data_IF_799641194915
#
_entry.id   IF_799641194915
#
_cell.length_a   1.000
_cell.length_b   1.000
_cell.length_c   1.000
_cell.angle_alpha   90.00
_cell.angle_beta   90.00
_cell.angle_gamma   90.00
#
_symmetry.space_group_name_H-M   'P 1'
#
loop_
_entity.id
_entity.type
_entity.pdbx_description
1 polymer ?
#
# COMPACT_ATOMS: atom_id res chain seq x y z
N UNK A 1 -11.78 10.92 7.35
CA UNK A 1 -11.04 9.69 7.82
C UNK A 1 -11.92 8.46 7.70
N UNK A 2 -11.11 7.09 7.73
CA UNK A 2 -12.11 5.88 7.30
C UNK A 2 -11.74 4.97 8.47
N UNK A 3 -12.94 4.56 8.98
CA UNK A 3 -12.73 3.05 9.63
C UNK A 3 -12.91 1.84 8.82
N UNK A 4 -11.80 0.84 9.44
CA UNK A 4 -12.02 0.02 7.68
C UNK A 4 -12.60 -1.15 8.77
N UNK A 5 -12.96 -2.66 8.09
CA UNK A 5 -13.30 -3.69 8.90
C UNK A 5 -11.79 -4.20 8.60
N UNK A 6 -11.63 -5.22 9.87
CA UNK A 6 -10.75 -6.09 9.73
C UNK A 6 -10.55 -7.44 9.65
N UNK A 7 -9.93 -8.26 9.12
CA UNK A 7 -10.07 -9.57 9.09
C UNK A 7 -9.75 -10.41 10.19
N UNK A 8 -8.51 -9.76 11.09
CA UNK A 8 -8.05 -10.45 12.10
C UNK A 8 -8.83 -9.87 13.42
N UNK A 9 -9.71 -10.52 14.36
CA UNK A 9 -10.54 -10.23 15.40
C UNK A 9 -9.99 -9.35 16.50
N UNK A 10 -8.44 -9.61 16.26
CA UNK A 10 -7.45 -9.37 17.47
C UNK A 10 -7.35 -7.76 16.91
N UNK A 11 -7.17 -7.34 15.42
CA UNK A 11 -6.91 -5.83 15.08
C UNK A 11 -8.14 -5.10 15.00
N UNK A 12 -9.31 -5.92 14.93
CA UNK A 12 -10.45 -4.55 15.00
C UNK A 12 -10.27 -3.94 16.22
N UNK A 13 -9.38 -4.38 17.63
CA UNK A 13 -9.02 -3.54 18.58
C UNK A 13 -8.19 -2.05 18.50
N UNK A 14 -7.48 -1.92 17.16
CA UNK A 14 -6.68 -1.35 16.91
C UNK A 14 -7.53 -0.35 16.24
N UNK A 15 -8.68 -0.11 16.29
CA UNK A 15 -9.76 0.68 15.47
C UNK A 15 -9.81 1.99 17.26
N UNK A 16 -9.12 3.14 17.71
CA UNK A 16 -8.97 3.69 18.76
C UNK A 16 -9.48 4.89 18.73
N UNK A 17 -10.42 5.40 19.21
CA UNK A 17 -11.15 6.83 19.41
C UNK A 17 -10.25 7.72 19.52
N UNK A 18 -9.01 7.42 20.86
CA UNK A 18 -8.05 8.23 21.25
C UNK A 18 -7.14 8.86 20.60
N UNK A 19 -7.29 7.89 19.08
CA UNK A 19 -6.34 8.56 18.22
C UNK A 19 -6.95 9.61 16.96
N UNK A 20 -8.29 9.50 17.10
CA UNK A 20 -8.69 10.79 16.45
C UNK A 20 -9.16 12.22 17.21
N UNK A 21 -8.98 12.08 18.86
CA UNK A 21 -9.04 12.75 19.75
C UNK A 21 -7.64 13.76 19.58
N UNK A 22 -6.10 12.66 19.23
CA UNK A 22 -4.95 13.17 19.14
C UNK A 22 -4.91 14.17 18.25
N UNK A 23 -5.26 13.42 16.96
CA UNK A 23 -5.44 14.37 16.00
C UNK A 23 -5.90 15.65 16.02
N UNK A 24 -7.15 15.73 16.39
CA UNK A 24 -7.80 17.15 16.67
C UNK A 24 -7.31 18.14 17.58
N UNK A 25 -6.44 17.65 18.67
CA UNK A 25 -5.57 17.95 19.15
C UNK A 25 -4.07 18.91 18.55
N UNK A 26 -4.24 17.99 17.81
CA UNK A 26 -2.59 18.65 16.77
C UNK A 26 -3.09 19.57 15.78
N UNK A 27 -4.41 20.05 15.50
CA UNK A 27 -4.87 21.05 14.95
C UNK A 27 -5.38 20.42 13.57
N UNK A 28 -5.57 19.14 13.21
CA UNK A 28 -6.28 18.59 12.16
C UNK A 28 -8.03 18.96 12.36
N UNK A 29 -8.39 18.85 11.31
CA UNK A 29 -10.22 19.03 11.01
C UNK A 29 -10.89 17.91 10.45
N UNK A 30 -11.36 16.92 11.78
CA UNK A 30 -12.18 15.88 11.05
C UNK A 30 -13.22 16.08 10.64
N UNK A 31 -13.90 16.03 9.23
CA UNK A 31 -14.98 16.82 8.71
C UNK A 31 -15.71 15.69 8.48
N UNK A 32 -15.18 14.43 8.44
CA UNK A 32 -16.07 13.18 8.52
C UNK A 32 -15.49 12.01 8.71
N UNK A 33 -16.31 11.08 9.11
CA UNK A 33 -15.68 9.43 9.04
C UNK A 33 -16.64 8.61 8.60
N UNK A 34 -15.80 8.25 7.74
CA UNK A 34 -16.67 7.01 7.16
C UNK A 34 -16.27 5.49 7.69
N UNK A 35 -17.45 5.02 7.74
CA UNK A 35 -16.92 3.74 8.88
C UNK A 35 -17.93 2.66 8.30
N UNK A 36 -17.09 1.94 7.55
CA UNK A 36 -17.20 0.22 7.18
C UNK A 36 -17.24 -0.96 8.04
N UNK A 37 -17.08 -0.65 9.30
CA UNK A 37 -16.66 -1.48 9.88
C UNK A 37 -17.91 -2.99 10.49
N UNK A 38 -19.36 -2.53 10.13
CA UNK A 38 -20.31 -3.20 9.98
C UNK A 38 -20.59 -4.13 9.02
N UNK A 39 -19.14 -3.97 8.08
CA UNK A 39 -18.81 -5.50 6.90
C UNK A 39 -18.66 -6.34 7.70
N UNK A 40 -18.35 -6.25 8.97
CA UNK A 40 -17.52 -7.47 9.79
C UNK A 40 -18.36 -8.31 9.58
N UNK A 41 -19.98 -8.14 9.96
CA UNK A 41 -21.10 -8.77 10.78
C UNK A 41 -20.94 -9.77 9.30
N UNK A 42 -20.88 -9.82 8.07
CA UNK A 42 -21.01 -10.66 7.07
C UNK A 42 -19.83 -11.26 6.54
N UNK A 43 -18.44 -11.15 7.08
CA UNK A 43 -17.32 -11.38 6.76
C UNK A 43 -16.72 -11.11 5.71
N UNK A 44 -16.95 -9.35 5.75
CA UNK A 44 -16.58 -8.59 4.71
C UNK A 44 -15.33 -7.48 4.89
N UNK A 45 -14.69 -7.49 4.44
CA UNK A 45 -12.88 -6.80 4.90
C UNK A 45 -12.45 -5.87 3.27
N UNK A 46 -11.86 -5.08 4.27
CA UNK A 46 -11.22 -4.26 3.57
C UNK A 46 -9.75 -3.32 4.16
N UNK A 47 -8.94 -3.77 4.66
CA UNK A 47 -7.49 -3.47 5.25
C UNK A 47 -6.93 -2.39 5.34
N UNK A 48 -7.69 -1.35 5.02
CA UNK A 48 -7.15 0.01 4.36
C UNK A 48 -5.96 0.12 3.31
N UNK A 49 -4.90 1.02 4.03
CA UNK A 49 -3.33 1.15 2.83
C UNK A 49 -2.86 0.33 3.01
N UNK A 50 -3.25 -1.14 3.88
CA UNK A 50 -2.83 -2.79 3.54
C UNK A 50 -3.39 -3.34 2.10
N UNK A 51 -4.37 -2.90 1.82
CA UNK A 51 -5.03 -3.59 1.00
C UNK A 51 -5.51 -2.47 0.09
N UNK A 52 -4.85 -1.24 -0.09
CA UNK A 52 -5.47 -0.54 -1.06
C UNK A 52 -3.40 0.40 -1.22
N UNK A 53 -3.43 0.42 -2.28
CA UNK A 53 -2.46 1.56 -2.92
C UNK A 53 -2.79 2.58 -4.22
N UNK A 54 -2.83 3.59 -3.40
CA UNK A 54 -3.68 4.90 -3.79
C UNK A 54 -2.68 5.83 -4.40
N UNK A 55 -3.03 5.90 -5.76
CA UNK A 55 -2.75 6.74 -6.51
C UNK A 55 -3.14 8.18 -6.72
N UNK A 56 -3.12 9.19 -5.89
CA UNK A 56 -4.01 9.90 -5.92
C UNK A 56 -3.66 10.87 -6.79
N UNK A 57 -2.47 11.53 -7.26
CA UNK A 57 -2.41 12.42 -7.90
C UNK A 57 -3.25 12.03 -10.19
N UNK A 58 -3.79 10.75 -10.03
CA UNK A 58 -4.03 10.02 -10.73
C UNK A 58 -5.82 9.52 -10.85
N UNK A 59 -6.31 9.55 -9.84
CA UNK A 59 -7.54 9.32 -8.96
C UNK A 59 -7.82 8.11 -8.86
N UNK A 60 -6.59 7.13 -9.09
CA UNK A 60 -6.94 5.24 -9.05
C UNK A 60 -6.44 4.81 -8.00
N UNK A 61 -6.92 3.33 -7.58
CA UNK A 61 -6.86 2.70 -6.32
C UNK A 61 -6.43 1.60 -6.88
N UNK A 62 -5.28 0.82 -6.55
CA UNK A 62 -4.63 -0.43 -6.69
C UNK A 62 -5.36 -1.33 -5.91
N UNK A 63 -6.22 -2.57 -6.21
CA UNK A 63 -6.52 -3.52 -4.90
C UNK A 63 -5.98 -4.89 -5.41
N UNK A 64 -5.08 -5.82 -4.79
CA UNK A 64 -4.95 -7.38 -4.95
C UNK A 64 -6.09 -7.92 -3.95
N UNK A 65 -6.86 -9.03 -4.21
CA UNK A 65 -8.17 -9.57 -3.94
C UNK A 65 -7.44 -10.43 -3.11
N UNK A 66 -7.79 -10.80 -1.66
CA UNK A 66 -7.38 -11.53 -0.76
C UNK A 66 -9.05 -11.72 0.02
N UNK A 67 -8.31 -12.58 1.04
CA UNK A 67 -9.10 -12.72 2.10
C UNK A 67 -9.30 -11.11 3.19
N UNK A 68 -8.43 -10.25 2.90
CA UNK A 68 -8.39 -9.12 3.68
C UNK A 68 -8.80 -7.91 2.68
N UNK A 69 -9.30 -8.09 1.63
CA UNK A 69 -9.45 -7.35 0.56
C UNK A 69 -10.53 -7.77 -0.58
N UNK A 70 -12.08 -7.39 0.27
CA UNK A 70 -13.37 -7.94 -0.93
C UNK A 70 -13.27 -6.66 -1.79
N UNK A 71 -14.08 -7.50 -3.13
CA UNK A 71 -14.19 -6.49 -4.40
C UNK A 71 -15.26 -5.66 -3.64
N UNK A 72 -16.55 -5.99 -3.60
CA UNK A 72 -17.64 -5.13 -3.42
C UNK A 72 -17.38 -4.24 -2.93
N UNK A 73 -16.61 -4.13 -1.24
CA UNK A 73 -16.64 -3.05 -0.63
C UNK A 73 -15.27 -2.27 -1.07
N UNK A 74 -14.01 -2.99 -1.95
CA UNK A 74 -13.56 -1.77 -2.72
C UNK A 74 -13.67 -0.94 -3.87
N UNK A 75 -15.15 -1.13 -4.61
CA UNK A 75 -15.46 -0.45 -5.42
C UNK A 75 -16.21 0.47 -4.69
N UNK A 76 -17.19 0.37 -3.90
CA UNK A 76 -17.92 0.92 -2.82
C UNK A 76 -16.65 2.30 -2.54
N UNK A 77 -15.64 1.77 -1.25
CA UNK A 77 -14.92 2.78 -1.47
C UNK A 77 -14.21 3.51 -2.70
N UNK A 78 -14.12 2.72 -3.66
CA UNK A 78 -13.52 3.67 -5.22
C UNK A 78 -14.46 4.70 -5.23
N UNK A 79 -15.68 4.20 -5.42
CA UNK A 79 -17.25 5.26 -5.34
C UNK A 79 -17.36 6.53 -4.27
N UNK A 80 -16.92 6.38 -2.87
CA UNK A 80 -16.97 7.68 -2.13
C UNK A 80 -15.84 8.03 -2.16
N UNK A 81 -14.79 7.59 -2.52
CA UNK A 81 -13.49 8.37 -2.57
C UNK A 81 -13.24 9.23 -3.95
N UNK A 82 -14.13 8.67 -4.69
CA UNK A 82 -13.53 9.24 -6.58
C UNK A 82 -12.68 8.73 -6.91
N UNK A 83 -12.10 7.81 -7.03
CA UNK A 83 -11.34 6.87 -7.33
C UNK A 83 -11.74 5.55 -8.54
N UNK A 84 -10.75 5.93 -9.38
CA UNK A 84 -11.00 4.50 -10.67
C UNK A 84 -10.07 3.47 -9.83
N UNK A 85 -11.19 2.15 -9.92
CA UNK A 85 -10.54 1.19 -9.54
C UNK A 85 -9.81 0.50 -10.34
N UNK A 86 -8.44 -0.61 -9.65
CA UNK A 86 -7.53 -1.10 -10.63
C UNK A 86 -7.72 -3.20 -9.70
N UNK A 87 -8.30 -3.54 -10.21
CA UNK A 87 -8.41 -4.74 -9.33
C UNK A 87 -8.24 -5.96 -9.91
N UNK A 88 -7.56 -6.74 -9.31
CA UNK A 88 -6.62 -7.95 -9.74
C UNK A 88 -6.32 -8.98 -8.79
N UNK A 89 -5.90 -10.25 -8.66
CA UNK A 89 -4.74 -10.96 -8.23
C UNK A 89 -3.28 -11.37 -8.30
N UNK A 90 -3.25 -11.39 -6.65
CA UNK A 90 -2.09 -11.47 -6.80
C UNK A 90 -1.65 -12.82 -5.89
N UNK A 91 -0.31 -13.38 -5.78
CA UNK A 91 -0.06 -14.80 -5.77
C UNK A 91 1.42 -15.04 -5.36
N UNK A 92 2.21 -15.63 -3.99
CA UNK A 92 3.14 -15.66 -4.12
C UNK A 92 3.88 -17.26 -3.39
N UNK A 93 4.66 -17.97 -3.59
CA UNK A 93 5.39 -18.83 -3.32
C UNK A 93 5.78 -19.01 -2.55
N UNK A 94 4.57 -19.73 -1.39
CA UNK A 94 4.99 -20.52 -0.07
C UNK A 94 5.00 -21.90 -0.08
N UNK A 95 6.48 -22.54 0.27
CA UNK A 95 6.78 -24.18 0.59
C UNK A 95 6.34 -24.85 -0.76
N UNK A 96 6.48 -24.21 -2.03
CA UNK A 96 6.13 -24.45 -3.62
C UNK A 96 4.59 -24.37 -3.54
N UNK A 97 3.99 -23.77 -2.95
CA UNK A 97 2.44 -23.75 -3.70
C UNK A 97 2.17 -22.24 -3.43
N UNK A 98 1.21 -21.98 -4.77
CA UNK A 98 0.71 -20.53 -5.01
C UNK A 98 0.04 -20.31 -3.53
N UNK A 99 -0.06 -19.06 -3.14
CA UNK A 99 -0.53 -18.39 -2.15
C UNK A 99 -1.05 -17.40 -2.36
N UNK A 100 -2.28 -16.47 -2.15
CA UNK A 100 -2.52 -15.40 -1.94
C UNK A 100 -1.69 -14.48 -1.44
N UNK A 101 -1.46 -13.49 -2.06
CA UNK A 101 -0.55 -11.94 -1.35
C UNK A 101 -1.59 -11.78 -0.65
N UNK A 102 -1.77 -11.21 0.68
CA UNK A 102 -2.21 -11.00 1.84
C UNK A 102 -2.85 -8.96 1.85
N UNK A 103 -2.08 -8.83 1.05
CA UNK A 103 -2.06 -6.93 1.17
C UNK A 103 -0.95 -7.01 -0.09
N UNK A 104 -1.71 -5.42 -0.57
CA UNK A 104 -1.13 -4.85 -1.82
C UNK A 104 -0.15 -4.27 -2.09
N UNK A 105 0.18 -3.14 -0.68
CA UNK A 105 1.31 -3.17 -0.65
C UNK A 105 2.91 -3.97 -0.28
N UNK A 106 2.23 -5.03 -0.39
CA UNK A 106 3.59 -6.29 0.29
C UNK A 106 4.46 -6.26 -1.27
N UNK A 107 3.89 -5.91 -2.20
CA UNK A 107 3.94 -6.64 -3.64
C UNK A 107 4.48 -5.20 -4.68
N UNK A 108 3.70 -3.72 -4.23
CA UNK A 108 3.22 -2.67 -5.04
C UNK A 108 3.85 -1.29 -4.44
N UNK A 109 4.59 -0.18 -4.69
CA UNK A 109 4.31 1.02 -3.79
C UNK A 109 4.01 1.98 -5.57
N UNK A 110 3.39 3.04 -5.25
CA UNK A 110 3.42 3.80 -6.20
C UNK A 110 3.68 4.97 -5.58
N UNK A 111 4.71 6.01 -6.02
CA UNK A 111 5.05 7.27 -6.23
C UNK A 111 4.55 8.29 -7.35
N UNK A 112 4.93 9.22 -7.47
CA UNK A 112 4.20 10.62 -8.10
C UNK A 112 4.67 9.96 -9.54
N UNK A 113 5.82 10.06 -9.89
CA UNK A 113 6.24 9.81 -11.33
C UNK A 113 6.51 8.45 -11.66
N UNK A 114 6.87 7.14 -10.68
CA UNK A 114 7.33 6.03 -10.39
C UNK A 114 6.38 4.96 -9.69
N UNK A 115 6.40 3.03 -10.12
CA UNK A 115 5.94 2.52 -9.43
C UNK A 115 7.11 1.33 -9.59
N UNK A 116 6.61 0.76 -8.16
CA UNK A 116 7.59 -0.07 -7.79
C UNK A 116 5.93 -1.54 -7.46
N UNK A 117 6.78 -2.53 -8.22
CA UNK A 117 5.87 -3.47 -8.79
C UNK A 117 6.38 -5.31 -8.63
N UNK A 118 6.67 -6.28 -8.12
CA UNK A 118 6.14 -7.77 -8.51
C UNK A 118 5.44 -8.30 -9.57
N UNK A 119 5.14 -7.64 -10.78
CA UNK A 119 4.32 -8.32 -11.81
C UNK A 119 4.30 -9.99 -11.89
N UNK A 120 5.00 -10.38 -11.53
CA UNK A 120 5.52 -11.96 -11.13
C UNK A 120 4.19 -12.67 -10.26
N UNK A 121 3.66 -11.74 -9.22
CA UNK A 121 2.51 -11.93 -8.69
C UNK A 121 1.64 -12.31 -8.93
N UNK A 122 1.23 -11.29 -9.97
CA UNK A 122 -0.06 -11.56 -10.92
C UNK A 122 -0.41 -12.42 -12.08
N UNK A 123 -0.54 -13.98 -11.50
CA UNK A 123 -0.57 -15.38 -12.69
C UNK A 123 -1.55 -14.63 -13.63
N UNK A 124 -2.81 -14.16 -13.53
CA UNK A 124 -3.33 -13.86 -14.76
C UNK A 124 -2.76 -12.52 -15.74
N UNK A 125 -2.15 -12.84 -16.78
CA UNK A 125 -1.37 -12.35 -18.05
C UNK A 125 -2.63 -11.05 -18.72
N UNK A 126 -3.93 -10.96 -18.86
CA UNK A 126 -4.77 -9.96 -18.61
C UNK A 126 -4.44 -8.86 -17.37
N UNK A 127 -4.90 -9.04 -16.41
CA UNK A 127 -4.96 -8.70 -15.33
C UNK A 127 -3.51 -8.00 -15.01
N UNK A 128 -2.36 -8.72 -15.38
CA UNK A 128 -1.10 -8.35 -14.72
C UNK A 128 -0.67 -7.77 -16.37
N UNK A 129 -1.30 -7.16 -17.74
CA UNK A 129 -1.14 -6.53 -18.68
C UNK A 129 -2.35 -5.04 -18.36
N UNK A 130 -3.30 -5.47 -17.69
CA UNK A 130 -4.12 -4.14 -17.45
C UNK A 130 -3.48 -3.49 -16.04
N UNK A 131 -2.64 -3.84 -14.87
CA UNK A 131 -2.32 -2.79 -13.99
C UNK A 131 -0.90 -2.73 -14.68
N UNK A 132 0.01 -3.19 -15.55
CA UNK A 132 0.80 -2.24 -16.40
C UNK A 132 0.94 -1.25 -16.83
N UNK A 133 -0.53 -1.58 -17.94
CA UNK A 133 -0.47 -0.27 -18.52
C UNK A 133 -1.59 0.86 -17.84
N UNK A 134 -2.24 0.69 -17.14
CA UNK A 134 -2.57 1.66 -15.92
C UNK A 134 -1.39 2.53 -15.30
N UNK A 135 -0.76 2.27 -14.86
CA UNK A 135 0.83 2.55 -14.54
C UNK A 135 1.49 3.41 -15.67
N UNK A 136 1.65 2.90 -16.76
CA UNK A 136 2.48 3.31 -17.66
C UNK A 136 1.48 4.38 -18.71
N UNK A 137 -0.28 4.32 -18.67
CA UNK A 137 -1.09 5.90 -19.50
C UNK A 137 -0.96 6.92 -18.22
N UNK A 138 -0.17 6.49 -17.02
CA UNK A 138 0.15 7.91 -16.16
C UNK A 138 1.10 8.24 -16.16
N UNK A 139 2.47 7.94 -17.17
CA UNK A 139 3.19 7.86 -17.73
C UNK A 139 4.48 8.11 -16.12
N UNK A 140 4.22 6.99 -15.40
CA UNK A 140 4.90 6.49 -14.25
C UNK A 140 6.17 5.33 -14.64
N UNK A 141 7.03 5.29 -14.43
CA UNK A 141 8.10 4.92 -14.66
C UNK A 141 7.95 3.55 -13.73
N UNK A 142 7.86 2.16 -14.54
CA UNK A 142 7.36 0.53 -13.85
C UNK A 142 8.58 -0.03 -13.55
N UNK A 143 9.31 0.33 -12.02
CA UNK A 143 10.96 -0.67 -11.53
C UNK A 143 10.26 -1.97 -11.42
N UNK A 144 10.04 -3.30 -11.73
CA UNK A 144 9.75 -4.33 -11.86
C UNK A 144 10.34 -4.84 -10.77
N UNK A 145 10.46 -5.50 -9.30
CA UNK A 145 10.57 -6.17 -8.24
C UNK A 145 10.41 -7.48 -8.75
N UNK A 146 11.25 -8.70 -7.77
CA UNK A 146 11.20 -10.37 -7.80
C UNK A 146 10.24 -10.70 -7.13
N UNK A 147 9.74 -11.69 -6.78
CA UNK A 147 9.19 -12.24 -5.42
C UNK A 147 10.34 -12.66 -4.52
N UNK A 148 11.10 -12.98 -4.32
CA UNK A 148 12.40 -12.93 -4.08
C UNK A 148 12.72 -11.47 -2.54
N UNK A 149 12.37 -10.23 -3.73
CA UNK A 149 12.71 -8.74 -3.61
C UNK A 149 11.35 -8.49 -2.05
N UNK A 150 10.37 -9.05 -2.74
CA UNK A 150 9.26 -9.10 -2.21
C UNK A 150 8.96 -9.56 -1.01
N UNK A 151 9.63 -10.81 -0.63
CA UNK A 151 10.33 -11.55 0.58
C UNK A 151 10.65 -10.98 1.72
N UNK A 152 11.38 -9.64 0.94
CA UNK A 152 12.28 -8.40 1.34
C UNK A 152 11.89 -7.42 1.60
N UNK A 153 10.71 -7.07 1.76
CA UNK A 153 9.99 -6.22 1.27
C UNK A 153 9.82 -4.74 0.63
N UNK A 154 10.36 -5.44 -0.47
CA UNK A 154 10.43 -4.45 -1.23
C UNK A 154 9.79 -3.67 -2.19
N UNK A 155 8.21 -4.40 -1.97
CA UNK A 155 6.74 -3.31 -2.40
C UNK A 155 6.52 -2.77 -0.98
N UNK A 156 7.21 -2.84 -0.07
CA UNK A 156 6.79 -2.15 1.28
C UNK A 156 6.99 -0.69 1.62
N UNK A 157 7.12 0.21 0.50
CA UNK A 157 8.08 1.67 0.35
C UNK A 157 6.52 2.72 0.70
N UNK A 158 6.74 3.77 0.87
CA UNK A 158 6.34 4.85 0.74
C UNK A 158 7.35 6.19 -0.03
N UNK A 159 6.70 6.63 -0.40
CA UNK A 159 6.93 8.21 -1.29
C UNK A 159 6.74 9.13 -0.23
N UNK A 160 7.63 9.73 0.46
CA UNK A 160 7.00 11.23 0.99
C UNK A 160 7.67 12.88 1.14
N UNK A 161 7.40 13.51 1.22
CA UNK A 161 7.80 14.95 0.91
C UNK A 161 8.37 15.38 1.79
N UNK A 162 9.41 15.89 1.66
CA UNK A 162 9.70 16.78 3.10
C UNK A 162 10.40 18.36 2.31
N UNK A 163 10.85 18.86 3.00
CA UNK A 163 11.53 20.41 3.48
C UNK A 163 11.91 20.70 1.57
N UNK A 164 11.26 21.81 1.36
CA UNK A 164 12.09 22.32 -0.13
C UNK A 164 11.65 21.19 -1.11
N UNK A 165 10.43 20.54 -1.37
CA UNK A 165 9.54 19.72 -2.34
C UNK A 165 10.44 18.95 -2.63
N UNK A 166 11.68 18.46 -1.38
CA UNK A 166 11.96 17.34 -1.82
C UNK A 166 11.57 15.85 -1.52
N UNK A 167 11.67 14.84 -2.65
CA UNK A 167 10.94 13.35 -2.51
C UNK A 167 11.75 12.34 -1.26
N UNK A 168 11.04 11.43 -0.83
CA UNK A 168 12.09 10.75 0.06
C UNK A 168 11.23 9.22 -0.62
N UNK A 169 11.88 8.45 -0.85
CA UNK A 169 11.07 7.31 -0.76
C UNK A 169 12.15 5.81 0.51
N UNK A 170 11.28 5.73 1.36
CA UNK A 170 11.01 5.19 2.68
C UNK A 170 11.14 4.01 2.81
N UNK A 171 11.62 3.21 3.09
CA UNK A 171 11.98 1.80 3.00
C UNK A 171 13.01 0.76 4.15
N UNK A 172 12.94 -0.43 4.45
CA UNK A 172 13.54 -0.79 4.97
C UNK A 172 15.15 -0.84 4.83
N UNK A 173 16.34 -1.14 5.53
CA UNK A 173 17.50 -1.94 5.16
C UNK A 173 17.59 -3.08 4.67
N UNK A 174 16.27 -4.49 4.44
CA UNK A 174 16.16 -5.48 3.97
C UNK A 174 15.64 -5.55 2.64
N UNK A 175 15.00 -4.46 2.24
CA UNK A 175 14.43 -3.70 1.04
C UNK A 175 15.73 -3.15 0.07
N UNK A 176 16.09 -2.44 0.78
CA UNK A 176 16.95 -1.49 0.24
C UNK A 176 18.38 -2.40 0.05
N UNK A 177 19.14 -2.98 0.55
CA UNK A 177 19.68 -4.59 0.21
C UNK A 177 19.50 -5.45 -0.84
N UNK A 178 18.02 -5.51 -0.83
CA UNK A 178 17.61 -6.65 -2.00
C UNK A 178 17.80 -6.16 -3.56
N UNK A 179 17.37 -5.07 -3.72
CA UNK A 179 17.76 -3.57 -4.83
C UNK A 179 18.59 -4.23 -5.90
N UNK A 180 18.76 -4.47 -6.62
CA UNK A 180 20.11 -3.97 -7.78
C UNK A 180 20.53 -2.93 -7.77
N UNK A 181 21.92 -2.53 -8.27
CA UNK A 181 21.91 -1.23 -8.43
C UNK A 181 21.07 -0.30 -9.80
N UNK A 182 20.92 -0.96 -10.68
CA UNK A 182 19.83 -0.89 -12.04
C UNK A 182 18.68 -0.09 -11.26
N UNK A 183 17.86 -0.98 -10.24
CA UNK A 183 16.47 -0.65 -9.66
C UNK A 183 16.76 0.76 -8.80
N UNK A 184 17.84 0.66 -7.81
CA UNK A 184 18.64 1.63 -7.53
C UNK A 184 18.87 2.99 -8.12
N UNK A 185 19.57 2.88 -8.75
CA UNK A 185 19.83 4.06 -9.93
C UNK A 185 18.07 4.90 -10.62
N UNK A 186 17.21 3.73 -10.86
CA UNK A 186 16.51 4.06 -11.19
C UNK A 186 15.63 4.78 -10.32
N UNK A 187 15.38 4.42 -9.54
CA UNK A 187 14.37 5.20 -8.45
C UNK A 187 15.11 6.72 -7.75
N UNK A 188 16.34 6.57 -7.72
CA UNK A 188 16.97 7.99 -7.41
C UNK A 188 17.40 8.89 -8.46
N UNK A 189 16.50 8.99 -9.93
CA UNK A 189 16.00 9.57 -10.39
C UNK A 189 14.63 10.54 -10.14
N UNK A 190 14.44 9.75 -9.31
CA UNK A 190 13.11 10.70 -8.75
C UNK A 190 13.10 10.58 -7.14
N UNK A 191 13.65 10.22 -6.68
CA UNK A 191 13.54 10.35 -5.26
C UNK A 191 15.17 9.95 -4.49
N UNK A 192 14.93 10.71 -3.37
CA UNK A 192 16.47 10.39 -1.84
C UNK A 192 15.99 9.15 -1.50
N UNK A 193 16.52 7.95 -2.12
CA UNK A 193 15.92 6.46 -0.40
C UNK A 193 16.56 7.00 0.47
N UNK A 194 15.63 6.53 1.50
CA UNK A 194 16.28 6.50 3.29
C UNK A 194 15.70 4.89 3.33
N UNK A 195 16.64 4.38 4.22
CA UNK A 195 16.72 3.19 4.47
C UNK A 195 17.05 3.09 5.99
N UNK A 196 16.33 2.52 7.25
CA UNK A 196 16.63 2.04 7.88
C UNK A 196 16.56 0.30 9.14
N UNK A 197 17.42 -0.18 9.52
CA UNK A 197 16.95 -1.34 9.98
C UNK A 197 15.37 -1.38 10.89
N UNK A 198 14.71 -2.45 10.34
CA UNK A 198 13.35 -2.85 10.78
C UNK A 198 13.59 -4.12 11.00
N UNK A 199 14.21 -4.98 11.49
CA UNK A 199 14.58 -6.48 11.18
C UNK A 199 13.79 -6.86 12.84
N UNK A 200 13.38 -6.07 14.10
CA UNK A 200 12.50 -6.63 15.19
C UNK A 200 10.93 -6.85 14.37
N UNK A 201 10.71 -5.79 13.81
CA UNK A 201 9.90 -5.61 13.15
C UNK A 201 8.78 -6.60 11.81
N UNK A 202 9.95 -6.79 11.17
CA UNK A 202 10.00 -7.53 9.96
C UNK A 202 9.58 -9.37 10.02
N UNK A 203 10.65 -9.69 11.59
CA UNK A 203 10.46 -11.04 12.18
C UNK A 203 9.16 -11.29 12.93
N UNK A 204 8.79 -10.10 13.74
CA UNK A 204 7.46 -10.02 14.50
C UNK A 204 6.05 -9.99 14.11
N UNK A 205 6.00 -8.91 13.40
CA UNK A 205 5.26 -8.56 12.50
C UNK A 205 5.10 -8.58 11.10
N UNK A 206 5.40 -9.13 10.10
CA UNK A 206 5.70 -9.43 8.67
C UNK A 206 4.74 -8.01 7.99
N UNK A 207 5.04 -6.74 9.04
CA UNK A 207 5.27 -5.18 7.94
C UNK A 207 6.47 -4.82 7.57
N UNK A 208 6.67 -3.67 6.97
CA UNK A 208 7.47 -2.79 6.91
C UNK A 208 7.60 -1.62 6.83
N UNK A 209 8.22 -0.65 6.66
CA UNK A 209 8.29 0.85 6.41
C UNK A 209 7.35 1.50 5.84
N UNK A 210 6.36 1.14 5.20
CA UNK A 210 4.86 0.91 4.46
C UNK A 210 4.05 1.33 6.03
N UNK A 211 3.93 -0.22 6.67
CA UNK A 211 2.63 -0.45 7.56
C UNK A 211 3.27 0.02 8.23
N UNK A 212 4.09 0.86 8.88
CA UNK A 212 4.49 1.72 10.08
C UNK A 212 4.30 3.32 10.00
N UNK A 213 3.48 3.43 8.73
CA UNK A 213 3.36 5.27 8.58
C UNK A 213 1.95 5.01 7.87
N UNK A 214 1.17 6.02 8.77
CA UNK A 214 0.04 6.76 8.29
C UNK A 214 0.44 7.69 7.52
N UNK A 215 -0.24 8.40 6.41
CA UNK A 215 -0.59 9.45 5.71
C UNK A 215 -1.60 10.21 6.24
N UNK A 216 -1.35 11.48 6.52
CA UNK A 216 -2.65 12.50 6.99
C UNK A 216 -2.82 13.58 6.36
N UNK A 217 -3.98 13.73 5.16
CA UNK A 217 -4.58 14.14 4.17
C UNK A 217 -5.31 15.37 4.91
N UNK A 218 -5.72 15.77 6.62
CA UNK A 218 -6.77 16.05 7.03
C UNK A 218 -5.93 17.51 6.61
N UNK A 219 -7.16 18.67 6.45
CA UNK A 219 -6.94 20.09 6.81
C UNK A 219 -6.23 20.98 8.48
N UNK A 220 -5.73 21.38 8.27
CA UNK A 220 -5.30 22.04 10.05
C UNK A 220 -6.30 23.36 9.95
N UNK A 221 -6.68 23.74 11.15
CA UNK A 221 -6.82 25.15 11.31
C UNK A 221 -5.96 26.43 11.25
#
# INVERSE_FOLDING_TARGET
VVLYPMFAENRRLERREDVLDHLEDEGFVINEIMDYTSAEDDDIFLEGTGSIVLDRANGKAYCALSPRADEELFIEFCEDFEFTPVIFEAFQTVNGERKHIYHTNVIMCVGETFAVICADCIDDKKERKMVLDSLKGDEKEVILITEDQVNNFAGNMLEVKGTDDRRYLIMSASAHQSLTKKQIAQLEEHVTIVSSSLDTIEACGGGSARCMMAEIFLPKE
#
